data_IF_388144927518
#
_entry.id   IF_388144927518
#
_cell.length_a   1.000
_cell.length_b   1.000
_cell.length_c   1.000
_cell.angle_alpha   90.00
_cell.angle_beta   90.00
_cell.angle_gamma   90.00
#
_symmetry.space_group_name_H-M   'P 1'
#
loop_
_entity.id
_entity.type
_entity.pdbx_description
1 polymer ?
#
# COMPACT_ATOMS: atom_id res chain seq x y z
N UNK A 1 -3.27 -10.34 -4.67
CA UNK A 1 -2.30 -10.81 -5.55
C UNK A 1 -0.80 -11.51 -5.28
N UNK A 2 -0.58 -11.40 -4.33
CA UNK A 2 0.36 -12.16 -3.61
C UNK A 2 0.85 -14.04 -3.95
N UNK A 3 -0.72 -14.41 -4.36
CA UNK A 3 -0.96 -15.53 -4.57
C UNK A 3 -0.55 -15.79 -6.04
N UNK A 4 -0.18 -15.02 -6.92
CA UNK A 4 -0.32 -15.13 -8.37
C UNK A 4 1.29 -14.37 -8.91
N UNK A 5 2.37 -14.93 -8.08
CA UNK A 5 3.70 -15.03 -8.32
C UNK A 5 4.18 -13.31 -8.43
N UNK A 6 3.40 -12.59 -7.89
CA UNK A 6 4.02 -10.91 -7.92
C UNK A 6 4.95 -10.52 -7.78
N UNK A 7 5.96 -11.00 -6.82
CA UNK A 7 7.21 -11.29 -5.92
C UNK A 7 7.69 -12.46 -5.43
N UNK A 8 8.84 -12.17 -5.20
CA UNK A 8 9.65 -13.07 -4.61
C UNK A 8 10.02 -13.88 -3.76
N UNK A 9 9.77 -15.05 -2.98
CA UNK A 9 9.64 -15.27 -1.83
C UNK A 9 10.82 -15.97 -1.96
N UNK A 10 11.46 -16.11 -0.61
CA UNK A 10 12.88 -16.19 0.46
C UNK A 10 12.57 -16.87 1.41
N UNK A 11 13.16 -17.69 2.36
CA UNK A 11 13.01 -18.48 3.79
C UNK A 11 12.97 -17.50 4.35
N UNK A 12 12.02 -18.24 5.36
CA UNK A 12 11.65 -17.50 6.76
C UNK A 12 12.84 -17.31 7.99
N UNK A 13 12.76 -16.82 9.05
CA UNK A 13 14.43 -16.32 9.65
C UNK A 13 14.73 -18.16 10.37
N UNK A 14 13.86 -18.97 10.06
CA UNK A 14 14.45 -20.21 10.67
C UNK A 14 14.18 -21.48 9.81
N UNK A 15 14.01 -20.92 8.51
CA UNK A 15 13.70 -22.17 6.94
C UNK A 15 12.80 -23.50 6.64
N UNK A 16 11.65 -22.72 7.84
CA UNK A 16 10.68 -23.75 7.85
C UNK A 16 9.80 -23.45 6.82
N UNK A 17 9.45 -22.24 6.60
CA UNK A 17 7.97 -21.45 5.80
C UNK A 17 8.66 -20.82 4.77
N UNK A 18 8.49 -20.29 3.53
CA UNK A 18 8.62 -18.87 2.69
C UNK A 18 7.52 -18.08 3.69
N UNK A 19 8.30 -16.74 2.63
CA UNK A 19 8.04 -15.41 2.76
C UNK A 19 8.00 -14.73 1.86
N UNK A 20 7.54 -13.48 1.62
CA UNK A 20 7.54 -12.76 0.28
C UNK A 20 8.76 -11.54 0.76
N UNK A 21 9.66 -11.51 -0.22
CA UNK A 21 10.60 -10.53 -0.09
C UNK A 21 10.32 -8.96 0.13
N UNK A 22 9.15 -8.87 -0.67
CA UNK A 22 8.14 -7.58 -0.55
C UNK A 22 6.55 -7.61 -0.50
N UNK A 23 6.09 -7.05 -0.01
CA UNK A 23 5.06 -7.29 -0.38
C UNK A 23 4.48 -6.30 -2.05
N UNK A 24 3.27 -6.77 -2.67
CA UNK A 24 3.05 -6.14 -4.03
C UNK A 24 1.55 -5.28 -3.27
N UNK A 25 2.20 -3.84 -2.95
CA UNK A 25 1.21 -2.97 -2.61
C UNK A 25 0.79 -2.14 -3.66
N UNK A 26 -0.54 -1.81 -3.72
CA UNK A 26 -0.85 -1.15 -4.88
C UNK A 26 -1.49 0.53 -5.18
N UNK A 27 -0.33 1.05 -3.99
CA UNK A 27 -0.43 2.21 -4.00
C UNK A 27 1.06 2.38 -3.31
N UNK A 28 1.71 3.34 -2.98
CA UNK A 28 3.24 3.61 -2.47
C UNK A 28 2.66 3.58 -1.13
N UNK A 29 2.77 2.94 -0.08
CA UNK A 29 2.26 2.89 1.53
C UNK A 29 3.53 3.13 2.08
N UNK A 30 4.66 3.56 1.77
CA UNK A 30 5.92 4.47 2.53
C UNK A 30 5.85 5.51 2.46
N UNK A 31 5.00 6.15 1.79
CA UNK A 31 4.56 7.68 2.11
C UNK A 31 3.29 8.06 2.77
N UNK A 32 2.35 6.85 2.50
CA UNK A 32 1.06 7.03 3.18
C UNK A 32 1.15 7.22 4.38
N UNK A 33 1.98 5.79 4.77
CA UNK A 33 2.03 5.63 6.18
C UNK A 33 3.47 6.14 7.03
N UNK A 34 2.96 6.83 8.23
CA UNK A 34 4.10 7.15 9.29
C UNK A 34 5.30 5.84 9.31
N UNK A 35 6.41 6.47 9.01
CA UNK A 35 7.33 5.64 9.18
C UNK A 35 8.39 5.73 9.69
N UNK A 36 8.74 5.48 11.26
CA UNK A 36 9.55 5.69 11.81
C UNK A 36 10.56 4.60 12.33
N UNK A 37 11.94 4.62 12.32
CA UNK A 37 12.78 3.54 12.59
C UNK A 37 14.19 3.79 12.97
N UNK A 38 14.61 3.22 14.41
CA UNK A 38 16.14 3.67 14.77
C UNK A 38 16.48 2.25 14.59
N UNK A 39 18.07 2.28 14.31
CA UNK A 39 18.47 1.31 14.17
C UNK A 39 20.06 1.82 14.37
N UNK A 40 20.83 0.75 14.58
CA UNK A 40 22.30 1.18 15.09
C UNK A 40 23.16 1.59 13.37
N UNK A 41 23.33 2.47 13.51
CA UNK A 41 24.13 3.15 12.53
C UNK A 41 23.41 3.54 11.28
N UNK A 42 21.71 3.42 11.64
CA UNK A 42 20.76 4.20 10.59
C UNK A 42 19.43 4.35 11.29
N UNK A 43 19.00 5.15 10.28
CA UNK A 43 17.55 5.84 10.74
C UNK A 43 16.65 6.09 10.03
N UNK A 44 15.34 5.91 9.67
CA UNK A 44 14.43 6.29 9.32
C UNK A 44 12.83 7.12 9.75
N UNK A 45 12.79 8.03 9.20
CA UNK A 45 11.95 8.97 9.64
C UNK A 45 11.14 9.74 8.92
N UNK A 46 10.31 9.29 8.06
CA UNK A 46 9.35 9.42 7.20
C UNK A 46 7.89 10.39 7.31
N UNK A 47 7.69 10.78 6.93
CA UNK A 47 6.48 11.87 7.48
C UNK A 47 5.14 11.26 6.49
N UNK A 48 3.93 10.67 7.35
CA UNK A 48 2.93 10.72 6.26
C UNK A 48 2.46 12.03 4.84
N UNK A 49 1.73 11.39 4.36
CA UNK A 49 0.97 11.93 3.15
C UNK A 49 -0.09 11.01 3.25
N UNK A 50 -1.35 12.55 2.38
CA UNK A 50 -2.43 12.21 2.33
C UNK A 50 -2.77 10.96 1.00
N UNK A 51 -3.04 9.82 1.12
CA UNK A 51 -3.44 8.98 0.43
C UNK A 51 -4.28 9.31 -1.02
N UNK A 52 -5.29 10.56 -1.10
CA UNK A 52 -5.34 10.40 -2.72
C UNK A 52 -4.67 11.21 -3.10
N UNK A 53 -4.27 12.53 -2.76
CA UNK A 53 -2.90 13.26 -3.32
C UNK A 53 -1.38 12.26 -3.63
N UNK A 54 -1.53 11.09 -3.02
CA UNK A 54 -0.30 10.84 -3.17
C UNK A 54 -0.87 9.67 -4.61
N UNK A 55 -1.62 9.34 -4.12
CA UNK A 55 -2.39 8.57 -6.01
C UNK A 55 -2.44 9.35 -7.15
N UNK A 56 -2.54 10.68 -7.00
CA UNK A 56 -3.10 11.21 -7.78
C UNK A 56 -1.29 12.26 -8.21
N UNK A 57 -0.86 12.43 -7.48
CA UNK A 57 0.66 12.80 -8.07
C UNK A 57 1.46 11.45 -8.40
N UNK A 58 1.27 10.21 -8.15
CA UNK A 58 1.71 9.05 -8.58
C UNK A 58 1.13 8.89 -9.96
N UNK A 59 -0.16 9.46 -10.71
CA UNK A 59 -0.70 8.93 -11.61
C UNK A 59 -0.46 9.77 -12.50
N UNK A 60 0.12 11.24 -11.87
CA UNK A 60 0.63 12.45 -12.76
C UNK A 60 2.14 12.06 -13.08
N UNK A 61 3.20 11.38 -12.24
CA UNK A 61 3.96 11.03 -12.99
C UNK A 61 4.26 10.21 -13.73
N UNK A 62 3.02 9.22 -13.79
CA UNK A 62 3.25 8.08 -15.18
C UNK A 62 3.05 8.51 -16.21
N UNK A 63 1.90 9.71 -16.34
CA UNK A 63 1.88 10.33 -17.39
C UNK A 63 2.78 10.95 -17.65
N UNK A 64 3.09 12.00 -16.96
CA UNK A 64 4.61 13.03 -17.11
C UNK A 64 5.12 12.60 -16.03
N UNK A 65 6.87 12.11 -16.72
CA UNK A 65 7.85 12.58 -16.03
C UNK A 65 8.41 13.46 -14.95
N UNK A 66 8.15 14.34 -16.00
CA UNK A 66 8.64 15.72 -15.07
C UNK A 66 8.13 16.78 -14.66
N UNK A 67 6.51 15.86 -14.03
CA UNK A 67 5.68 16.57 -13.72
C UNK A 67 6.28 17.07 -11.85
N UNK A 68 5.77 18.53 -11.27
CA UNK A 68 6.39 18.98 -9.75
C UNK A 68 5.52 18.37 -9.45
N UNK A 69 6.11 17.62 -8.15
CA UNK A 69 5.40 16.51 -7.14
C UNK A 69 4.46 17.66 -6.37
N UNK A 70 5.23 19.17 -6.04
CA UNK A 70 4.61 19.66 -5.57
C UNK A 70 2.88 20.54 -5.41
N UNK A 71 2.89 19.97 -6.81
CA UNK A 71 1.14 20.71 -7.65
C UNK A 71 0.32 19.83 -7.29
N UNK A 72 0.66 18.75 -6.90
CA UNK A 72 -0.53 17.62 -6.58
C UNK A 72 -0.29 17.13 -4.97
N UNK A 73 0.77 17.38 -4.54
CA UNK A 73 1.15 17.10 -3.29
C UNK A 73 1.55 18.29 -2.84
N UNK A 74 1.11 18.77 -2.12
CA UNK A 74 1.15 20.22 -1.24
C UNK A 74 2.05 20.71 -0.18
N UNK A 75 1.67 19.84 0.41
CA UNK A 75 1.89 19.39 1.52
C UNK A 75 1.69 18.11 2.58
N UNK A 76 2.76 17.64 3.74
CA UNK A 76 2.73 16.51 4.27
C UNK A 76 1.56 16.37 5.37
N UNK A 77 0.59 15.32 5.44
CA UNK A 77 -0.59 15.10 6.08
C UNK A 77 -0.55 14.39 7.19
N UNK A 78 -0.28 14.96 8.37
CA UNK A 78 0.57 14.29 9.97
C UNK A 78 -0.73 13.64 10.53
N UNK A 79 -0.66 12.61 11.15
CA UNK A 79 -1.38 12.28 12.36
C UNK A 79 -1.75 12.95 13.20
N UNK A 80 -2.68 12.78 13.44
CA UNK A 80 -3.58 14.22 14.60
C UNK A 80 -3.93 14.85 14.04
N UNK A 81 -3.39 16.07 13.30
CA UNK A 81 -4.05 16.83 12.52
C UNK A 81 -3.91 18.22 12.76
N UNK A 82 -2.66 18.21 13.66
CA UNK A 82 -1.34 19.37 13.72
C UNK A 82 -1.77 20.40 12.72
N UNK A 83 -1.21 22.00 12.75
CA UNK A 83 -0.85 23.18 11.65
C UNK A 83 0.70 22.31 11.26
N UNK A 84 0.40 22.83 9.96
CA UNK A 84 2.33 22.83 9.45
C UNK A 84 2.31 24.61 9.08
N UNK A 85 3.76 24.79 9.74
CA UNK A 85 3.85 26.18 9.52
C UNK A 85 4.72 26.36 8.23
N UNK A 86 3.70 26.64 7.21
CA UNK A 86 4.45 26.14 5.76
C UNK A 86 5.67 27.55 5.43
N UNK A 87 6.84 26.73 5.35
CA UNK A 87 7.36 27.25 3.80
C UNK A 87 7.64 26.37 3.18
N UNK A 88 7.82 26.67 2.10
CA UNK A 88 8.10 26.28 0.47
C UNK A 88 9.48 25.88 0.37
N UNK A 89 10.10 26.27 1.20
CA UNK A 89 11.52 26.17 0.73
C UNK A 89 11.87 25.33 1.45
N UNK A 90 11.52 25.04 2.75
CA UNK A 90 11.61 23.70 3.56
C UNK A 90 10.85 22.63 2.91
N UNK A 91 10.04 22.71 2.94
CA UNK A 91 9.49 21.39 2.15
C UNK A 91 10.03 20.83 0.40
N UNK A 92 10.18 21.90 -0.21
CA UNK A 92 10.87 21.50 -1.40
C UNK A 92 12.16 21.06 -1.45
N UNK A 93 12.95 21.30 -0.36
CA UNK A 93 14.18 20.98 0.05
C UNK A 93 13.95 19.14 0.98
N UNK A 94 13.25 19.02 1.02
CA UNK A 94 12.59 17.70 1.74
C UNK A 94 12.02 17.01 0.75
N UNK A 95 11.18 17.07 -0.41
CA UNK A 95 10.63 16.72 -1.21
C UNK A 95 11.93 16.29 -2.25
N UNK A 96 12.96 17.34 -2.73
CA UNK A 96 14.34 16.61 -3.47
C UNK A 96 15.37 15.68 -2.47
N UNK A 97 14.75 16.34 -1.56
CA UNK A 97 16.61 15.37 -1.00
C UNK A 97 15.88 14.19 0.03
N UNK A 98 15.02 14.40 0.41
CA UNK A 98 14.66 13.69 1.26
C UNK A 98 14.80 13.96 2.88
N UNK A 99 15.69 14.72 3.00
CA UNK A 99 16.09 15.44 4.93
C UNK A 99 15.74 17.26 4.95
N UNK A 100 15.34 17.30 5.81
CA UNK A 100 15.27 18.71 6.34
C UNK A 100 14.15 18.62 7.28
N UNK A 101 13.71 19.60 7.69
CA UNK A 101 12.47 19.74 9.05
C UNK A 101 11.32 20.46 8.44
N UNK A 102 10.31 20.11 9.08
CA UNK A 102 8.86 20.69 8.80
C UNK A 102 8.86 20.90 10.30
N UNK A 103 8.36 22.34 10.20
CA UNK A 103 7.46 22.81 11.57
C UNK A 103 6.17 22.64 11.95
N UNK A 104 5.58 22.00 12.85
CA UNK A 104 4.27 21.59 13.08
C UNK A 104 3.67 22.26 14.27
N UNK A 105 2.77 22.70 13.95
CA UNK A 105 2.28 23.49 15.33
C UNK A 105 1.03 23.04 15.86
N UNK A 106 0.49 23.05 17.47
CA UNK A 106 -0.37 22.20 17.94
C UNK A 106 -1.77 23.52 17.76
N UNK A 107 -3.03 22.80 16.91
CA UNK A 107 -4.39 23.45 17.15
C UNK A 107 -5.06 23.58 18.73
N UNK A 108 -5.33 25.29 18.99
CA UNK A 108 -5.96 25.14 19.97
C UNK A 108 -7.34 26.02 19.54
N UNK A 109 -8.07 26.35 20.95
CA UNK A 109 -9.04 26.95 20.71
C UNK A 109 -9.21 27.58 22.14
N UNK A 110 -9.66 29.22 22.14
CA UNK A 110 -10.17 29.82 23.69
C UNK A 110 -11.69 29.71 23.88
N UNK A 111 -11.76 29.34 25.30
CA UNK A 111 -12.90 28.66 25.35
C UNK A 111 -13.27 30.33 26.61
N UNK A 112 -14.28 31.09 26.14
CA UNK A 112 -14.26 32.36 26.87
C UNK A 112 -15.42 32.39 28.23
N UNK A 113 -15.93 30.98 28.41
CA UNK A 113 -16.57 31.06 29.40
C UNK A 113 -16.00 30.32 30.25
N UNK A 114 -15.49 29.15 30.19
CA UNK A 114 -14.42 28.67 31.23
C UNK A 114 -13.26 29.68 31.72
N UNK A 115 -12.73 30.44 30.34
CA UNK A 115 -11.54 30.94 30.48
C UNK A 115 -10.36 29.94 30.39
N UNK A 116 -10.22 28.99 29.39
CA UNK A 116 -9.16 28.36 29.55
C UNK A 116 -8.65 27.81 28.12
N UNK A 117 -7.85 27.46 27.78
CA UNK A 117 -7.30 27.00 26.45
C UNK A 117 -7.51 25.46 26.30
N UNK A 118 -8.15 25.18 24.63
CA UNK A 118 -8.52 23.74 24.79
C UNK A 118 -6.93 23.54 23.79
N UNK A 119 -6.40 22.49 23.67
CA UNK A 119 -5.00 22.50 23.22
C UNK A 119 -6.08 20.92 22.30
N UNK A 120 -6.26 20.76 20.63
CA UNK A 120 -7.14 20.04 20.72
C UNK A 120 -6.10 19.04 19.21
N UNK A 121 -5.14 19.76 19.31
CA UNK A 121 -4.17 18.60 18.26
C UNK A 121 -2.76 18.81 18.67
N UNK A 122 -1.97 18.22 18.46
CA UNK A 122 -0.32 18.32 19.02
C UNK A 122 0.70 18.12 17.62
N UNK A 123 1.85 18.22 17.57
CA UNK A 123 2.98 17.92 16.92
C UNK A 123 3.44 16.22 17.37
N UNK A 124 3.12 15.49 16.07
CA UNK A 124 3.37 14.01 15.79
C UNK A 124 4.59 13.11 16.73
N UNK A 125 5.39 14.60 17.32
CA UNK A 125 7.01 14.30 17.55
C UNK A 125 6.76 14.13 18.85
N UNK A 126 5.86 14.64 19.93
CA UNK A 126 5.44 14.87 20.92
C UNK A 126 4.21 13.82 21.98
N UNK A 127 4.57 14.37 22.86
CA UNK A 127 2.87 13.30 23.88
C UNK A 127 2.35 14.56 24.13
N UNK A 128 1.22 14.23 24.98
CA UNK A 128 0.26 15.29 25.64
C UNK A 128 1.30 15.08 27.04
N UNK A 129 1.86 14.00 27.73
CA UNK A 129 2.28 14.14 29.38
C UNK A 129 3.62 14.81 28.83
N UNK A 130 4.44 15.14 28.13
CA UNK A 130 5.68 15.99 27.92
C UNK A 130 5.43 17.07 28.06
N UNK A 131 4.73 17.59 27.19
CA UNK A 131 3.85 18.90 27.10
C UNK A 131 3.33 19.41 28.59
N UNK A 132 2.70 18.74 29.12
CA UNK A 132 1.94 19.36 30.06
C UNK A 132 3.20 18.97 31.64
N UNK A 133 4.40 18.61 31.41
CA UNK A 133 5.85 18.43 32.09
C UNK A 133 6.07 19.44 32.26
N UNK A 134 6.84 19.91 31.03
CA UNK A 134 7.26 21.05 30.38
C UNK A 134 6.60 22.56 31.01
N UNK A 135 4.78 22.28 30.36
CA UNK A 135 4.28 23.95 31.08
C UNK A 135 4.44 23.84 32.51
N UNK A 136 4.41 22.89 33.66
CA UNK A 136 4.39 22.79 34.67
C UNK A 136 5.58 23.12 35.16
N UNK A 137 7.03 22.81 34.77
CA UNK A 137 8.12 23.27 34.91
C UNK A 137 8.48 24.62 34.27
N UNK A 138 7.63 24.93 33.42
CA UNK A 138 7.70 26.48 33.16
C UNK A 138 7.50 26.98 34.56
N UNK A 139 5.99 26.75 34.71
CA UNK A 139 5.26 27.40 35.78
C UNK A 139 5.87 27.38 37.17
N UNK A 140 6.23 26.41 37.47
CA UNK A 140 7.47 26.37 38.88
C UNK A 140 8.73 27.00 38.83
N UNK A 141 9.40 27.10 37.46
CA UNK A 141 10.55 28.10 37.49
C UNK A 141 10.58 29.40 37.60
N UNK A 142 8.59 29.91 37.58
CA UNK A 142 8.37 31.35 37.26
C UNK A 142 8.73 32.17 36.08
N UNK A 143 8.78 31.16 34.76
CA UNK A 143 8.81 32.09 33.89
C UNK A 143 7.69 32.10 32.97
N UNK A 144 6.57 31.16 33.51
CA UNK A 144 4.92 31.86 32.98
C UNK A 144 4.21 31.54 34.20
N UNK A 145 3.76 32.93 34.47
CA UNK A 145 2.98 32.81 35.51
C UNK A 145 0.99 33.38 35.50
N UNK A 146 0.81 32.89 33.86
CA UNK A 146 -0.43 33.50 33.80
C UNK A 146 -1.42 32.12 33.62
N UNK A 147 -0.98 31.10 33.61
CA UNK A 147 -1.34 29.64 34.05
C UNK A 147 -1.89 29.34 35.49
N UNK A 148 -3.21 28.89 35.75
CA UNK A 148 -3.66 28.11 36.73
C UNK A 148 -3.62 27.15 36.93
N UNK A 149 -4.07 26.22 36.04
CA UNK A 149 -3.90 24.60 35.51
C UNK A 149 -3.67 24.13 34.59
N UNK A 150 -3.82 23.25 34.30
CA UNK A 150 -3.11 22.31 33.11
C UNK A 150 -3.60 21.02 33.49
N UNK A 151 -4.36 20.30 32.87
CA UNK A 151 -4.85 18.85 33.00
C UNK A 151 -4.82 18.26 31.32
N UNK A 152 -4.64 16.78 30.71
CA UNK A 152 -4.84 16.21 29.93
C UNK A 152 -6.89 15.67 30.69
N UNK A 153 -7.39 16.44 29.47
CA UNK A 153 -9.14 15.69 29.21
C UNK A 153 -9.68 15.17 28.21
N UNK A 154 -8.03 13.94 27.44
CA UNK A 154 -8.38 13.48 26.26
C UNK A 154 -9.15 12.14 26.63
N UNK A 155 -10.03 11.80 25.84
CA UNK A 155 -11.17 10.88 25.86
C UNK A 155 -11.64 10.46 24.12
N UNK A 156 -12.89 10.14 24.12
CA UNK A 156 -13.45 9.43 23.19
C UNK A 156 -13.87 10.52 22.12
N UNK A 157 -13.69 11.89 22.37
CA UNK A 157 -13.83 12.91 21.43
C UNK A 157 -12.36 13.42 20.82
N UNK A 158 -11.52 12.99 20.90
CA UNK A 158 -10.21 12.85 20.76
C UNK A 158 -9.42 13.41 21.97
N UNK A 159 -8.30 14.38 21.53
CA UNK A 159 -7.04 14.40 21.98
C UNK A 159 -7.30 16.14 22.91
N UNK A 160 -7.15 16.37 23.91
CA UNK A 160 -8.14 17.74 24.62
C UNK A 160 -6.86 17.96 25.53
N UNK A 161 -5.94 18.83 25.73
CA UNK A 161 -5.46 19.46 26.99
C UNK A 161 -5.97 20.86 27.12
N UNK A 162 -6.21 20.81 28.54
CA UNK A 162 -7.37 21.86 29.02
C UNK A 162 -6.35 22.77 29.66
N UNK A 163 -5.93 24.12 29.57
CA UNK A 163 -5.16 25.22 29.85
C UNK A 163 -5.85 26.54 30.73
N UNK A 164 -6.38 26.06 32.21
CA UNK A 164 -6.84 26.89 32.88
C UNK A 164 -6.19 28.29 32.94
N UNK A 165 -6.86 29.78 32.69
CA UNK A 165 -6.09 30.78 32.55
C UNK A 165 -6.51 31.62 33.82
N UNK A 166 -5.24 32.76 34.08
CA UNK A 166 -5.74 33.95 35.49
C UNK A 166 -6.57 34.60 34.67
N UNK A 167 -7.38 35.46 35.48
CA UNK A 167 -7.77 36.42 35.00
C UNK A 167 -7.46 37.49 34.57
N UNK A 168 -7.61 37.95 33.41
CA UNK A 168 -6.81 39.28 32.67
C UNK A 168 -5.85 39.00 31.67
N UNK A 169 -5.65 37.82 31.43
CA UNK A 169 -4.57 36.64 30.36
C UNK A 169 -5.04 37.00 29.08
N UNK A 170 -4.54 37.33 28.18
CA UNK A 170 -4.67 37.05 26.91
C UNK A 170 -4.14 35.86 26.40
N UNK A 171 -4.98 35.11 25.93
CA UNK A 171 -4.51 33.58 25.44
C UNK A 171 -3.98 33.58 23.88
N UNK A 172 -3.27 34.42 23.16
CA UNK A 172 -2.87 34.51 22.10
C UNK A 172 -1.46 34.68 22.23
N UNK A 173 -1.21 35.70 23.43
CA UNK A 173 0.63 36.22 24.01
C UNK A 173 0.58 34.61 24.87
N UNK A 174 0.31 34.09 25.37
CA UNK A 174 0.29 33.01 26.72
C UNK A 174 0.47 32.05 25.10
N UNK A 175 0.20 31.38 24.48
CA UNK A 175 0.25 30.34 23.24
C UNK A 175 1.20 30.87 22.63
N UNK A 176 1.74 32.07 22.35
CA UNK A 176 2.83 32.46 21.45
C UNK A 176 4.09 31.91 22.78
N UNK A 177 3.85 32.17 23.95
CA UNK A 177 5.16 32.07 24.82
C UNK A 177 5.49 30.19 24.80
N UNK A 178 4.31 29.71 24.75
CA UNK A 178 3.82 28.28 25.29
C UNK A 178 5.11 27.55 23.88
N UNK A 179 4.56 28.09 22.57
CA UNK A 179 4.76 27.30 20.94
C UNK A 179 6.31 27.57 21.24
N UNK A 180 6.74 29.23 22.09
CA UNK A 180 8.51 29.08 21.96
C UNK A 180 9.08 28.10 23.08
N UNK A 181 8.58 28.10 24.21
CA UNK A 181 9.27 27.07 25.32
C UNK A 181 8.63 25.74 25.80
N UNK A 182 7.80 25.40 24.73
CA UNK A 182 7.80 23.70 24.93
C UNK A 182 7.14 23.03 23.22
N UNK A 183 6.81 21.76 23.37
CA UNK A 183 6.84 20.93 21.84
C UNK A 183 5.39 21.09 21.78
N UNK A 184 4.81 22.58 22.19
CA UNK A 184 3.67 22.77 21.52
C UNK A 184 3.84 22.89 20.24
N UNK A 185 4.74 23.77 19.80
CA UNK A 185 5.54 24.15 18.26
C UNK A 185 6.82 23.22 18.40
N UNK A 186 6.79 22.18 17.31
CA UNK A 186 7.92 21.17 17.32
C UNK A 186 8.48 20.89 15.46
N UNK A 187 9.76 20.63 15.65
CA UNK A 187 10.43 20.41 13.95
C UNK A 187 10.28 19.03 14.10
N UNK A 188 9.52 18.20 12.93
CA UNK A 188 9.80 16.76 12.50
C UNK A 188 10.87 16.91 11.01
N UNK A 189 11.69 16.05 11.69
CA UNK A 189 13.35 15.69 11.23
C UNK A 189 12.93 14.44 10.21
N UNK A 190 12.79 14.99 9.03
CA UNK A 190 12.95 14.23 7.71
C UNK A 190 14.35 13.62 7.37
N UNK A 191 13.90 11.92 7.21
CA UNK A 191 15.16 11.23 6.97
C UNK A 191 14.36 10.64 6.11
N UNK A 192 14.12 10.22 4.31
CA UNK A 192 13.48 9.43 3.99
C UNK A 192 14.45 8.44 3.51
N UNK A 193 15.13 7.68 4.39
CA UNK A 193 15.93 5.99 4.41
C UNK A 193 15.33 5.12 4.63
N UNK A 194 15.57 4.22 3.50
CA UNK A 194 14.80 3.54 2.52
C UNK A 194 15.51 2.54 1.86
N UNK A 195 15.37 1.09 2.30
CA UNK A 195 15.96 -0.05 1.42
C UNK A 195 15.91 0.23 0.18
N UNK A 196 16.53 0.02 -1.26
CA UNK A 196 16.28 0.03 -2.19
C UNK A 196 17.58 -0.93 -3.10
N UNK A 197 16.47 -2.10 -2.95
CA UNK A 197 17.60 -3.46 -3.08
C UNK A 197 18.55 -4.12 -2.41
N UNK A 198 18.40 -3.80 -1.28
CA UNK A 198 18.83 -4.49 0.11
C UNK A 198 19.94 -3.45 0.55
N UNK A 199 19.80 -2.28 0.00
CA UNK A 199 21.14 -0.84 0.21
C UNK A 199 20.00 0.21 0.35
N UNK A 200 20.69 0.94 1.56
CA UNK A 200 19.63 2.30 2.21
C UNK A 200 20.74 3.26 1.32
N UNK A 201 19.51 3.84 1.30
CA UNK A 201 19.27 4.95 0.49
C UNK A 201 18.50 6.79 0.91
N UNK A 202 18.87 7.85 1.07
CA UNK A 202 17.82 8.28 1.28
C UNK A 202 17.60 9.04 0.14
N UNK A 203 16.63 8.87 -0.02
CA UNK A 203 15.41 9.50 -1.53
C UNK A 203 14.85 10.79 -1.15
N UNK A 204 14.10 11.82 -2.28
CA UNK A 204 13.26 12.18 -2.31
C UNK A 204 11.76 11.79 -2.95
N UNK A 205 10.63 12.40 -2.77
CA UNK A 205 9.41 11.99 -2.97
C UNK A 205 9.59 11.63 -4.41
N UNK A 206 9.75 12.48 -4.79
CA UNK A 206 9.28 11.88 -6.30
C UNK A 206 10.95 10.68 -6.75
N UNK A 207 11.82 10.76 -6.35
CA UNK A 207 12.78 9.60 -6.67
C UNK A 207 11.87 8.05 -5.67
N UNK A 208 11.26 8.29 -4.34
CA UNK A 208 10.68 7.30 -4.09
C UNK A 208 9.53 6.55 -4.49
N UNK A 209 8.58 7.74 -5.59
CA UNK A 209 7.17 7.50 -6.42
C UNK A 209 8.08 6.96 -7.47
N UNK A 210 9.11 7.28 -8.28
CA UNK A 210 9.63 6.66 -8.97
C UNK A 210 9.69 5.25 -9.19
N UNK A 211 10.53 4.72 -8.12
CA UNK A 211 11.36 3.31 -7.82
C UNK A 211 10.17 2.58 -7.10
N UNK A 212 8.88 2.89 -6.38
CA UNK A 212 7.62 2.47 -6.37
C UNK A 212 6.71 1.98 -8.01
N UNK A 213 6.96 3.31 -8.70
CA UNK A 213 6.33 2.87 -10.07
C UNK A 213 7.07 1.58 -10.66
N UNK A 214 8.40 1.77 -10.71
CA UNK A 214 9.26 0.60 -11.52
C UNK A 214 9.12 -0.64 -11.24
N UNK A 215 8.48 -0.98 -9.78
CA UNK A 215 8.38 -2.06 -8.89
C UNK A 215 7.03 -2.65 -9.42
N UNK A 216 6.50 -1.28 -8.74
CA UNK A 216 4.58 -1.68 -9.00
C UNK A 216 4.18 -2.24 -10.68
N UNK A 217 5.16 -1.82 -11.59
CA UNK A 217 5.16 -2.33 -13.40
C UNK A 217 5.59 -3.58 -13.23
N UNK A 218 6.07 -4.25 -12.20
CA UNK A 218 6.98 -5.46 -12.81
C UNK A 218 6.29 -6.49 -12.08
N UNK A 219 5.39 -5.81 -10.74
CA UNK A 219 4.12 -6.69 -10.15
C UNK A 219 3.35 -6.91 -11.01
N UNK A 220 2.47 -6.17 -11.48
CA UNK A 220 1.13 -5.89 -12.99
C UNK A 220 1.96 -7.22 -13.64
N UNK A 221 3.09 -7.36 -14.39
CA UNK A 221 3.63 -7.78 -15.60
C UNK A 221 3.47 -9.19 -14.99
N UNK A 222 4.12 -9.72 -13.59
CA UNK A 222 4.27 -10.83 -12.86
C UNK A 222 2.98 -11.31 -13.63
N UNK A 223 1.85 -10.47 -12.61
CA UNK A 223 0.22 -11.05 -12.16
C UNK A 223 -0.50 -11.00 -13.51
N UNK A 224 -0.32 -10.11 -14.92
CA UNK A 224 -0.91 -10.54 -15.94
C UNK A 224 -0.39 -12.04 -16.50
N UNK A 225 1.01 -12.12 -16.61
CA UNK A 225 1.53 -12.94 -17.27
C UNK A 225 0.78 -14.60 -16.40
N UNK A 226 0.90 -14.69 -15.32
CA UNK A 226 0.18 -15.77 -14.18
C UNK A 226 -0.81 -16.32 -14.56
N UNK A 227 -2.11 -14.57 -14.42
CA UNK A 227 -3.40 -15.07 -15.00
C UNK A 227 -3.57 -15.46 -16.53
N UNK A 228 -2.74 -15.35 -17.73
CA UNK A 228 -2.48 -15.52 -19.00
C UNK A 228 -2.46 -16.92 -18.89
N UNK A 229 -1.29 -17.35 -18.20
CA UNK A 229 -0.93 -18.33 -18.02
C UNK A 229 -2.09 -19.71 -17.64
N UNK A 230 -2.31 -19.25 -16.85
CA UNK A 230 -3.39 -19.78 -16.21
C UNK A 230 -4.82 -19.93 -16.84
N UNK A 231 -4.81 -19.19 -17.52
CA UNK A 231 -6.27 -18.69 -19.00
C UNK A 231 -5.74 -20.19 -20.50
N UNK A 232 -4.38 -19.83 -20.26
CA UNK A 232 -4.16 -20.92 -21.55
C UNK A 232 -4.01 -22.20 -21.11
N UNK A 233 -3.51 -22.83 -19.74
CA UNK A 233 -3.44 -23.81 -19.70
C UNK A 233 -5.10 -24.04 -19.62
N UNK A 234 -6.20 -23.62 -19.00
CA UNK A 234 -7.67 -23.93 -19.43
C UNK A 234 -8.35 -23.76 -20.46
N UNK A 235 -8.00 -23.56 -21.58
CA UNK A 235 -7.50 -23.11 -23.14
C UNK A 235 -7.45 -24.24 -23.81
N UNK A 236 -6.35 -24.43 -23.10
CA UNK A 236 -5.60 -26.43 -23.95
C UNK A 236 -6.33 -27.81 -23.13
N UNK A 237 -6.76 -27.48 -22.26
CA UNK A 237 -7.33 -28.17 -21.62
C UNK A 237 -9.06 -28.71 -22.67
N UNK A 238 -9.26 -27.14 -22.70
CA UNK A 238 -10.74 -26.94 -23.34
C UNK A 238 -10.76 -27.43 -24.85
N UNK A 239 -9.49 -27.24 -25.47
CA UNK A 239 -9.42 -27.81 -27.21
C UNK A 239 -8.98 -29.02 -27.09
N UNK A 240 -8.53 -29.68 -26.19
CA UNK A 240 -8.94 -31.22 -26.36
C UNK A 240 -9.83 -31.60 -25.98
N UNK A 241 -10.92 -30.91 -25.16
CA UNK A 241 -12.23 -31.52 -24.83
C UNK A 241 -12.93 -31.30 -26.28
N UNK A 242 -12.75 -30.52 -26.89
CA UNK A 242 -13.65 -29.77 -28.10
C UNK A 242 -13.24 -30.96 -29.52
N UNK A 243 -12.30 -31.51 -29.52
CA UNK A 243 -11.68 -32.81 -30.79
C UNK A 243 -12.31 -33.76 -30.12
N UNK A 244 -12.51 -33.95 -28.59
CA UNK A 244 -13.54 -35.34 -28.36
C UNK A 244 -14.93 -34.75 -28.78
N UNK A 245 -15.48 -33.91 -28.56
CA UNK A 245 -16.90 -33.81 -28.29
C UNK A 245 -17.64 -33.82 -29.97
N UNK A 246 -16.34 -33.21 -30.86
CA UNK A 246 -16.46 -33.62 -32.02
C UNK A 246 -16.89 -34.74 -32.76
N UNK A 247 -16.21 -36.10 -32.22
CA UNK A 247 -16.37 -37.31 -32.57
C UNK A 247 -16.53 -38.06 -31.33
N UNK A 248 -17.33 -38.07 -30.63
CA UNK A 248 -17.91 -38.72 -29.10
C UNK A 248 -18.02 -40.32 -29.62
N UNK A 249 -18.51 -40.84 -30.51
CA UNK A 249 -18.62 -42.09 -30.95
C UNK A 249 -17.30 -42.99 -30.81
N UNK A 250 -16.13 -42.14 -31.47
CA UNK A 250 -14.52 -42.73 -31.54
C UNK A 250 -14.01 -42.36 -30.32
N UNK A 251 -14.16 -41.92 -29.44
CA UNK A 251 -13.67 -41.88 -28.19
C UNK A 251 -14.37 -42.64 -27.47
N UNK A 252 -15.79 -43.25 -27.10
CA UNK A 252 -16.05 -44.39 -26.31
C UNK A 252 -15.35 -45.22 -26.96
N UNK A 253 -15.45 -45.40 -28.43
CA UNK A 253 -15.04 -46.70 -29.14
C UNK A 253 -14.04 -47.22 -29.04
N UNK A 254 -12.80 -46.41 -28.74
CA UNK A 254 -11.09 -46.41 -28.09
C UNK A 254 -11.04 -46.89 -26.97
N UNK A 255 -12.05 -46.24 -25.87
CA UNK A 255 -12.27 -46.61 -24.09
C UNK A 255 -12.67 -47.76 -24.49
N UNK A 256 -13.62 -48.13 -24.79
CA UNK A 256 -14.02 -49.61 -24.97
C UNK A 256 -13.32 -50.86 -25.53
N UNK A 257 -12.50 -50.45 -26.72
CA UNK A 257 -11.64 -51.36 -27.22
C UNK A 257 -10.12 -51.74 -26.62
N UNK A 258 -9.47 -50.66 -25.70
CA UNK A 258 -8.60 -50.67 -25.09
C UNK A 258 -8.57 -51.89 -23.92
N UNK A 259 -7.71 -52.86 -23.96
CA UNK A 259 -7.53 -53.75 -22.86
C UNK A 259 -7.33 -53.44 -21.87
N UNK A 260 -6.28 -52.70 -21.35
CA UNK A 260 -5.70 -52.09 -20.04
C UNK A 260 -6.04 -50.66 -20.14
N UNK A 261 -6.09 -50.31 -18.86
CA UNK A 261 -6.63 -49.57 -18.63
C UNK A 261 -5.24 -47.89 -18.55
N UNK A 262 -3.95 -48.38 -18.45
CA UNK A 262 -3.38 -47.81 -18.62
C UNK A 262 -2.97 -47.47 -19.86
N UNK A 263 -3.21 -47.80 -20.83
CA UNK A 263 -3.11 -47.65 -22.42
C UNK A 263 -4.40 -46.68 -22.94
N UNK A 264 -5.26 -46.26 -22.55
CA UNK A 264 -6.20 -45.40 -22.70
C UNK A 264 -6.00 -44.09 -23.22
N UNK A 265 -5.16 -43.47 -22.20
CA UNK A 265 -5.05 -42.61 -22.61
C UNK A 265 -3.96 -42.25 -23.65
N UNK A 266 -2.48 -43.11 -23.56
CA UNK A 266 -2.06 -43.31 -25.27
C UNK A 266 -2.56 -43.27 -26.65
N UNK A 267 -4.09 -44.18 -26.21
CA UNK A 267 -4.51 -44.30 -27.34
C UNK A 267 -5.70 -42.72 -27.88
N UNK A 268 -6.15 -42.17 -26.97
CA UNK A 268 -6.62 -40.99 -27.14
C UNK A 268 -5.84 -40.15 -27.72
N UNK A 269 -4.65 -40.29 -27.05
CA UNK A 269 -4.01 -39.29 -27.90
C UNK A 269 -3.87 -39.58 -29.51
N UNK A 270 -3.32 -40.75 -29.77
CA UNK A 270 -3.28 -41.20 -31.06
C UNK A 270 -4.47 -40.46 -31.97
N UNK A 271 -5.50 -41.47 -31.48
CA UNK A 271 -6.86 -41.25 -31.98
C UNK A 271 -7.59 -39.68 -32.28
N UNK A 272 -6.64 -38.87 -31.43
CA UNK A 272 -7.24 -37.70 -31.93
C UNK A 272 -6.47 -36.35 -31.99
N UNK A 273 -4.93 -36.67 -31.83
CA UNK A 273 -4.37 -35.97 -32.10
C UNK A 273 -3.76 -35.04 -31.36
N UNK A 274 -3.89 -35.22 -29.57
CA UNK A 274 -4.24 -34.36 -28.72
C UNK A 274 -3.02 -34.91 -27.47
N UNK A 275 -2.53 -34.36 -26.55
CA UNK A 275 -1.44 -34.44 -25.99
C UNK A 275 -1.71 -35.41 -24.62
N UNK A 276 -0.56 -35.40 -23.68
CA UNK A 276 -0.73 -36.50 -22.60
C UNK A 276 -2.13 -35.99 -21.42
N UNK A 277 -2.23 -34.60 -21.39
CA UNK A 277 -2.88 -33.67 -20.11
C UNK A 277 -4.07 -33.70 -21.01
N UNK A 278 -4.32 -32.90 -22.16
CA UNK A 278 -5.54 -33.19 -22.68
C UNK A 278 -6.23 -34.38 -22.84
N UNK A 279 -5.59 -35.38 -22.84
CA UNK A 279 -6.09 -36.89 -22.93
C UNK A 279 -6.32 -37.41 -21.79
N UNK A 280 -6.10 -37.05 -20.75
CA UNK A 280 -6.06 -37.47 -19.17
C UNK A 280 -7.69 -36.37 -18.46
N UNK A 281 -7.23 -35.15 -18.91
CA UNK A 281 -8.36 -34.57 -18.95
C UNK A 281 -9.51 -34.70 -19.70
N UNK A 282 -9.85 -35.06 -20.63
CA UNK A 282 -10.62 -36.34 -21.53
C UNK A 282 -11.18 -37.54 -20.58
N UNK A 283 -10.47 -38.28 -20.68
CA UNK A 283 -10.67 -39.63 -19.66
C UNK A 283 -11.16 -39.49 -18.62
N UNK A 284 -11.04 -38.49 -17.49
CA UNK A 284 -11.75 -38.25 -16.41
C UNK A 284 -13.58 -37.33 -16.82
N UNK A 285 -13.76 -37.18 -17.81
CA UNK A 285 -14.90 -36.55 -18.18
C UNK A 285 -15.97 -37.23 -17.80
N UNK A 286 -17.00 -36.67 -16.84
CA UNK A 286 -17.97 -37.54 -16.28
C UNK A 286 -18.82 -37.54 -17.34
N UNK A 287 -19.86 -38.85 -17.80
CA UNK A 287 -20.73 -39.16 -18.86
C UNK A 287 -22.09 -38.48 -19.03
N UNK A 288 -22.70 -37.76 -17.76
CA UNK A 288 -23.61 -36.66 -18.33
C UNK A 288 -23.48 -35.56 -18.84
N UNK A 289 -21.65 -35.00 -19.21
CA UNK A 289 -21.19 -34.08 -19.97
C UNK A 289 -21.05 -34.16 -20.96
N UNK A 290 -21.40 -35.13 -21.53
CA UNK A 290 -21.71 -35.34 -22.90
C UNK A 290 -22.46 -34.51 -23.22
N UNK A 291 -23.52 -34.16 -22.92
CA UNK A 291 -24.74 -33.66 -23.13
C UNK A 291 -24.69 -32.52 -24.02
N UNK A 292 -25.50 -32.00 -25.31
CA UNK A 292 -25.42 -30.77 -25.97
C UNK A 292 -25.15 -29.60 -25.46
N UNK A 293 -25.62 -29.33 -24.02
CA UNK A 293 -26.06 -27.86 -23.33
C UNK A 293 -24.43 -27.79 -22.93
N UNK A 294 -23.95 -28.71 -22.47
CA UNK A 294 -22.24 -28.71 -22.20
C UNK A 294 -21.33 -28.80 -23.13
N UNK A 295 -21.59 -29.30 -23.71
CA UNK A 295 -20.66 -29.29 -25.44
C UNK A 295 -20.60 -27.39 -25.81
N UNK A 296 -22.25 -27.19 -25.98
CA UNK A 296 -22.27 -25.66 -25.92
C UNK A 296 -21.79 -24.25 -25.40
N UNK A 297 -21.64 -24.45 -23.72
CA UNK A 297 -21.53 -23.99 -22.43
C UNK A 297 -19.64 -23.97 -23.24
N UNK A 298 -18.92 -25.25 -23.55
CA UNK A 298 -17.54 -25.39 -23.51
C UNK A 298 -16.58 -24.65 -24.90
N UNK A 299 -17.73 -24.26 -26.25
CA UNK A 299 -17.24 -23.78 -26.66
C UNK A 299 -17.14 -22.22 -26.86
N UNK A 300 -18.47 -22.29 -25.97
CA UNK A 300 -18.58 -20.51 -25.83
C UNK A 300 -16.92 -20.27 -24.83
N UNK A 301 -16.98 -20.71 -24.17
CA UNK A 301 -16.04 -20.67 -22.81
C UNK A 301 -14.47 -20.72 -23.48
N UNK A 302 -14.82 -21.27 -24.46
CA UNK A 302 -13.42 -21.62 -25.76
C UNK A 302 -13.08 -19.79 -26.33
N UNK A 303 -13.92 -19.83 -27.28
CA UNK A 303 -13.47 -18.07 -27.61
C UNK A 303 -13.65 -16.72 -26.83
N UNK A 304 -14.42 -17.24 -25.34
CA UNK A 304 -14.03 -16.43 -24.20
C UNK A 304 -12.71 -16.63 -23.93
N UNK A 305 -12.14 -16.90 -23.52
CA UNK A 305 -10.31 -17.34 -23.18
C UNK A 305 -9.71 -17.03 -24.18
N UNK A 306 -9.83 -16.96 -25.55
CA UNK A 306 -9.55 -16.94 -26.35
C UNK A 306 -9.42 -15.03 -26.45
N UNK A 307 -10.09 -14.53 -26.25
CA UNK A 307 -10.12 -12.97 -26.38
C UNK A 307 -9.40 -12.60 -24.75
N UNK A 308 -10.10 -13.19 -23.94
CA UNK A 308 -9.25 -12.53 -22.82
C UNK A 308 -8.15 -12.70 -22.43
N UNK A 309 -7.35 -13.97 -23.20
CA UNK A 309 -5.74 -14.21 -23.09
C UNK A 309 -5.27 -13.46 -24.38
N UNK A 310 -6.09 -12.82 -25.58
CA UNK A 310 -5.50 -11.65 -26.27
C UNK A 310 -5.61 -10.36 -25.54
N UNK A 311 -6.69 -10.01 -24.96
CA UNK A 311 -6.57 -8.89 -24.00
C UNK A 311 -4.98 -8.70 -22.95
N UNK A 312 -4.56 -9.93 -22.23
CA UNK A 312 -3.67 -9.90 -21.31
C UNK A 312 -2.05 -9.80 -21.85
N UNK A 313 -2.23 -10.53 -23.48
CA UNK A 313 -1.01 -10.03 -24.41
C UNK A 313 -0.51 -9.11 -24.45
N UNK A 314 -1.56 -8.22 -24.73
CA UNK A 314 -1.46 -6.45 -25.09
C UNK A 314 -0.66 -6.07 -23.68
N UNK A 315 -1.18 -6.23 -22.98
CA UNK A 315 -0.73 -5.66 -21.64
C UNK A 315 1.01 -5.87 -21.12
N UNK A 316 1.26 -7.21 -21.99
CA UNK A 316 2.35 -7.70 -21.31
C UNK A 316 3.40 -6.57 -22.75
#
# INVERSE_FOLDING_TARGET
DIDKDTVDFVDNYDNTMKEPSLLPVAFPSVLVNTNTGIAVGMASNICSFNLKEICETTAALIRDPNHDVMQTLPAPDFIGGCQIIYDENALRQVYETGKGGIKLRARYRYDKSANCIDVLSIPSTTTCEVIIEKIIDLVKAGKIKDIADVRDETGIDGLKITIDLKRGVDPDRLMAKLYRFTTLEDSFSCNFNVLIGGVPRVLGVKALLEEWIAFRIECVRRRTYFDRNKKAEKLHLLKGLEAILLDIDKAVKIVRETDEEAEVVPNLMIGFGIDEVQAEYVAEIKLRHLNREYILKRTAEIEALEKEIAELDEIL
#
